data_IF_123131148728
#
_entry.id   IF_123131148728
#
_cell.length_a   1.000
_cell.length_b   1.000
_cell.length_c   1.000
_cell.angle_alpha   90.00
_cell.angle_beta   90.00
_cell.angle_gamma   90.00
#
_symmetry.space_group_name_H-M   'P 1'
#
loop_
_entity.id
_entity.type
_entity.pdbx_description
1 polymer ?
#
# COMPACT_ATOMS: atom_id res chain seq x y z
N UNK A 1 -18.51 -3.93 -2.91
CA UNK A 1 -18.20 -3.22 -4.18
C UNK A 1 -17.67 -4.13 -5.32
N UNK A 2 -17.96 -4.51 -6.41
CA UNK A 2 -17.61 -5.28 -7.12
C UNK A 2 -15.92 -4.29 -8.18
N UNK A 3 -15.19 -5.24 -7.64
CA UNK A 3 -13.87 -4.70 -8.45
C UNK A 3 -13.33 -5.85 -9.56
N UNK A 4 -12.88 -4.99 -10.62
CA UNK A 4 -12.68 -5.83 -11.98
C UNK A 4 -11.43 -5.68 -12.26
N UNK A 5 -10.55 -5.41 -11.04
CA UNK A 5 -9.00 -5.63 -11.03
C UNK A 5 -8.17 -6.67 -11.41
N UNK A 6 -7.83 -7.13 -12.58
CA UNK A 6 -6.75 -8.41 -12.20
C UNK A 6 -5.71 -8.28 -12.39
N UNK A 7 -4.58 -8.57 -11.32
CA UNK A 7 -3.16 -8.49 -11.11
C UNK A 7 -2.48 -9.92 -11.35
N UNK A 8 -1.33 -9.41 -11.86
CA UNK A 8 -0.18 -10.61 -12.38
C UNK A 8 0.15 -11.36 -11.62
N UNK A 9 -0.17 -11.05 -9.99
CA UNK A 9 0.71 -11.41 -8.92
C UNK A 9 -0.22 -11.18 -7.33
N UNK A 10 0.03 -12.06 -6.72
CA UNK A 10 -0.86 -12.34 -5.37
C UNK A 10 -0.24 -11.58 -4.49
N UNK A 11 0.77 -10.77 -4.41
CA UNK A 11 0.69 -9.45 -3.72
C UNK A 11 0.68 -7.92 -4.55
N UNK A 12 0.54 -8.05 -5.99
CA UNK A 12 -0.28 -6.80 -6.14
C UNK A 12 -2.10 -7.07 -5.73
N UNK A 13 -2.48 -8.21 -5.77
CA UNK A 13 -3.81 -8.66 -5.40
C UNK A 13 -4.22 -8.08 -3.75
N UNK A 14 -3.21 -8.33 -3.11
CA UNK A 14 -3.42 -8.00 -1.38
C UNK A 14 -3.20 -6.88 -1.20
N UNK A 15 -1.84 -5.99 -2.11
CA UNK A 15 -1.94 -4.69 -1.63
C UNK A 15 -3.23 -3.89 -2.62
N UNK A 16 -4.02 -4.42 -3.88
CA UNK A 16 -5.36 -3.80 -4.00
C UNK A 16 -6.24 -3.98 -3.24
N UNK A 17 -6.30 -4.91 -2.29
CA UNK A 17 -7.37 -5.48 -1.65
C UNK A 17 -7.11 -4.48 -0.33
N UNK A 18 -6.24 -4.45 0.14
CA UNK A 18 -6.09 -3.45 1.20
C UNK A 18 -6.71 -1.88 0.71
N UNK A 19 -6.47 -1.47 -0.06
CA UNK A 19 -6.98 -0.39 -0.43
C UNK A 19 -8.92 -0.09 -0.29
N UNK A 20 -9.28 -1.43 -0.30
CA UNK A 20 -10.90 -1.48 -0.08
C UNK A 20 -11.34 -1.95 1.73
N UNK A 21 -10.38 -2.08 2.06
CA UNK A 21 -10.12 -2.12 3.41
C UNK A 21 -9.47 -1.05 4.44
N UNK A 22 -8.94 -0.05 3.51
CA UNK A 22 -8.11 1.24 3.93
C UNK A 22 -7.40 0.46 4.82
N UNK A 23 -6.47 -0.70 4.78
CA UNK A 23 -5.46 -1.31 5.44
C UNK A 23 -4.62 -0.47 4.95
N UNK A 24 -3.21 -0.23 5.75
CA UNK A 24 -2.35 0.46 5.71
C UNK A 24 -0.98 0.14 6.54
N UNK A 25 -0.64 -1.06 5.90
CA UNK A 25 0.52 -1.80 6.33
C UNK A 25 1.96 -1.05 6.89
N UNK A 26 2.20 0.24 6.27
CA UNK A 26 3.44 0.41 5.95
C UNK A 26 3.73 1.64 6.64
N UNK A 27 3.86 1.41 8.00
CA UNK A 27 4.34 2.91 8.36
C UNK A 27 5.52 3.50 8.66
N UNK A 28 5.49 4.68 8.14
CA UNK A 28 7.16 5.35 8.71
C UNK A 28 7.43 5.71 9.75
N UNK A 29 9.21 5.24 10.01
CA UNK A 29 9.76 5.57 11.24
C UNK A 29 10.47 6.58 11.65
N UNK A 30 9.72 8.19 10.57
CA UNK A 30 10.47 8.82 10.88
C UNK A 30 9.11 10.15 10.91
N UNK A 31 7.89 9.75 11.19
CA UNK A 31 6.50 10.20 11.03
C UNK A 31 5.09 9.49 10.90
N UNK A 32 3.72 9.74 11.51
CA UNK A 32 3.20 9.03 11.81
C UNK A 32 2.02 8.81 10.13
N UNK A 33 2.91 9.06 9.38
CA UNK A 33 2.20 8.53 7.83
C UNK A 33 2.16 6.79 7.70
N UNK A 34 0.90 6.26 7.31
CA UNK A 34 1.01 5.43 6.92
C UNK A 34 0.55 4.61 5.12
N UNK A 35 1.43 4.25 4.48
CA UNK A 35 0.93 4.03 3.10
C UNK A 35 0.51 2.12 3.53
N UNK A 36 -0.54 1.55 2.20
CA UNK A 36 -1.03 0.69 1.60
C UNK A 36 0.30 -0.17 1.01
N UNK A 37 1.01 0.33 0.42
CA UNK A 37 2.25 -0.52 0.16
C UNK A 37 4.32 0.17 0.07
N UNK A 38 5.07 -0.71 0.04
CA UNK A 38 5.99 -0.92 0.77
C UNK A 38 6.67 0.35 -0.37
N UNK A 39 6.25 -0.17 -1.65
CA UNK A 39 7.09 1.35 -3.10
C UNK A 39 6.54 2.81 -2.09
N UNK A 40 6.02 2.68 -1.70
CA UNK A 40 5.28 4.12 -1.64
C UNK A 40 5.72 4.48 0.03
N UNK A 41 5.93 3.90 0.66
CA UNK A 41 7.04 4.14 1.74
C UNK A 41 8.36 4.51 1.35
N UNK A 42 8.82 3.76 0.58
CA UNK A 42 10.44 3.87 0.37
C UNK A 42 10.53 4.98 -0.38
N UNK A 43 9.39 5.51 -1.61
CA UNK A 43 9.61 6.74 -2.19
C UNK A 43 9.44 8.17 -1.11
N UNK A 44 8.52 7.70 -0.12
CA UNK A 44 8.60 8.89 0.88
C UNK A 44 10.01 8.84 1.66
N UNK A 45 10.22 8.13 2.18
CA UNK A 45 11.52 7.86 3.26
C UNK A 45 12.53 8.50 2.61
N UNK A 46 12.75 8.52 1.09
CA UNK A 46 13.85 9.21 0.01
C UNK A 46 13.90 10.17 -0.24
N UNK A 47 12.72 10.79 -0.24
CA UNK A 47 12.25 12.26 -0.67
C UNK A 47 11.62 13.04 0.02
N UNK A 48 11.48 12.60 1.23
CA UNK A 48 10.93 13.49 2.40
C UNK A 48 12.23 13.27 3.43
#
# INVERSE_FOLDING_TARGET
AYCSNTFKTTAQLQNHVNTHLGIKSFQCKFCEYKFTTSGELIRHVRYK
#
